data_IF_162820367615
#
_entry.id   IF_162820367615
#
_cell.length_a   1.000
_cell.length_b   1.000
_cell.length_c   1.000
_cell.angle_alpha   90.00
_cell.angle_beta   90.00
_cell.angle_gamma   90.00
#
_symmetry.space_group_name_H-M   'P 1'
#
loop_
_entity.id
_entity.type
_entity.pdbx_description
1 polymer ?
#
# COMPACT_ATOMS: atom_id res chain seq x y z
N UNK A 1 -18.44 30.39 -36.04
CA UNK A 1 -17.44 29.60 -36.32
C UNK A 1 -17.20 28.34 -35.90
N UNK A 2 -17.58 27.20 -36.66
CA UNK A 2 -18.22 26.01 -35.61
C UNK A 2 -16.76 24.83 -36.36
N UNK A 3 -15.96 24.63 -34.96
CA UNK A 3 -15.16 23.28 -35.43
C UNK A 3 -15.54 21.79 -34.65
N UNK A 4 -16.29 20.95 -35.23
CA UNK A 4 -16.38 19.72 -34.82
C UNK A 4 -15.07 18.90 -34.64
N UNK A 5 -14.57 18.26 -33.92
CA UNK A 5 -13.63 17.04 -33.40
C UNK A 5 -14.36 16.07 -33.86
N UNK A 6 -13.51 14.67 -34.53
CA UNK A 6 -14.15 13.15 -34.78
C UNK A 6 -13.45 12.41 -33.66
N UNK A 7 -14.42 11.24 -33.32
CA UNK A 7 -14.01 10.72 -32.13
C UNK A 7 -13.32 9.19 -32.63
N UNK A 8 -12.03 8.77 -32.53
CA UNK A 8 -11.49 7.18 -32.68
C UNK A 8 -12.26 6.15 -31.94
N UNK A 9 -12.65 5.37 -32.29
CA UNK A 9 -12.78 3.82 -32.09
C UNK A 9 -12.44 3.10 -32.69
N UNK A 10 -11.81 1.95 -31.45
CA UNK A 10 -10.71 0.62 -32.18
C UNK A 10 -11.69 -0.46 -31.48
N UNK A 11 -11.52 -1.04 -33.08
CA UNK A 11 -12.52 -2.26 -33.70
C UNK A 11 -11.88 -3.50 -32.66
N UNK A 12 -12.75 -4.61 -32.47
CA UNK A 12 -12.83 -5.84 -31.19
C UNK A 12 -12.87 -7.08 -32.99
N UNK A 13 -11.89 -7.84 -32.51
CA UNK A 13 -11.50 -9.12 -33.12
C UNK A 13 -12.65 -10.06 -32.88
N UNK A 14 -13.32 -10.73 -33.84
CA UNK A 14 -14.43 -12.06 -33.53
C UNK A 14 -14.02 -13.48 -34.43
N UNK A 15 -13.47 -14.16 -34.18
CA UNK A 15 -13.47 -15.59 -35.45
C UNK A 15 -14.31 -16.07 -35.84
N UNK A 16 -14.51 -16.22 -37.46
CA UNK A 16 -15.75 -16.95 -37.70
C UNK A 16 -15.41 -18.62 -37.73
N UNK A 17 -17.04 -19.29 -37.32
CA UNK A 17 -17.15 -20.55 -36.69
C UNK A 17 -17.35 -21.54 -38.18
N UNK A 18 -17.19 -23.08 -38.07
CA UNK A 18 -17.44 -23.82 -38.93
C UNK A 18 -17.90 -24.02 -40.03
N UNK A 19 -17.49 -24.49 -41.07
CA UNK A 19 -18.39 -24.95 -42.72
C UNK A 19 -18.50 -26.44 -42.59
N UNK A 20 -20.18 -26.66 -42.90
CA UNK A 20 -20.27 -27.88 -43.41
C UNK A 20 -20.13 -27.99 -44.62
N UNK A 21 -19.99 -29.60 -44.72
CA UNK A 21 -19.66 -30.49 -46.61
C UNK A 21 -20.73 -31.69 -46.59
N UNK A 22 -21.23 -32.11 -47.24
CA UNK A 22 -22.23 -33.03 -47.55
C UNK A 22 -21.70 -33.42 -49.16
N UNK A 23 -22.14 -34.54 -48.80
CA UNK A 23 -21.75 -35.97 -49.62
C UNK A 23 -21.54 -36.04 -51.12
N UNK A 24 -20.75 -37.21 -51.34
CA UNK A 24 -20.40 -37.51 -52.72
C UNK A 24 -19.32 -38.57 -52.95
N UNK A 25 -19.39 -40.05 -53.31
CA UNK A 25 -20.06 -40.67 -53.87
C UNK A 25 -19.34 -41.68 -54.95
N UNK A 26 -19.39 -43.37 -54.52
CA UNK A 26 -19.62 -44.50 -54.82
C UNK A 26 -18.10 -44.75 -55.98
N UNK A 27 -17.56 -46.07 -55.26
CA UNK A 27 -17.68 -47.57 -56.49
C UNK A 27 -16.07 -48.06 -57.14
N UNK A 28 -15.63 -49.15 -56.70
CA UNK A 28 -15.14 -49.89 -57.26
C UNK A 28 -14.02 -50.77 -57.06
N UNK A 29 -13.66 -52.02 -56.15
CA UNK A 29 -13.27 -53.13 -56.90
C UNK A 29 -12.80 -54.19 -56.38
N UNK A 30 -13.48 -55.64 -56.08
CA UNK A 30 -13.00 -56.95 -56.34
C UNK A 30 -12.18 -57.48 -55.10
N UNK A 31 -12.58 -58.76 -54.64
CA UNK A 31 -12.30 -59.82 -54.90
C UNK A 31 -10.75 -60.64 -53.79
N UNK A 32 -10.89 -61.64 -52.97
CA UNK A 32 -11.07 -62.43 -52.95
C UNK A 32 -10.46 -63.65 -51.37
N UNK A 33 -11.15 -64.41 -50.88
CA UNK A 33 -10.70 -65.72 -50.36
C UNK A 33 -10.43 -65.51 -48.87
N UNK A 34 -10.45 -66.24 -47.79
CA UNK A 34 -11.34 -67.25 -47.45
C UNK A 34 -11.63 -67.62 -46.02
N UNK A 35 -12.78 -68.59 -45.74
CA UNK A 35 -13.56 -68.87 -44.78
C UNK A 35 -11.98 -69.73 -44.26
N UNK A 36 -11.78 -69.42 -42.62
CA UNK A 36 -11.30 -70.40 -41.87
C UNK A 36 -11.80 -70.68 -40.68
N UNK A 37 -11.85 -71.92 -40.48
CA UNK A 37 -12.66 -72.61 -39.39
C UNK A 37 -12.92 -71.99 -37.93
N UNK A 38 -13.78 -71.99 -36.87
CA UNK A 38 -14.01 -72.05 -35.29
C UNK A 38 -12.91 -72.77 -34.89
N UNK A 39 -12.52 -72.04 -33.39
CA UNK A 39 -12.24 -73.03 -32.45
C UNK A 39 -12.09 -71.95 -31.25
N UNK A 40 -13.54 -72.16 -30.45
CA UNK A 40 -12.80 -71.60 -28.59
C UNK A 40 -11.73 -71.53 -28.38
N UNK A 41 -10.97 -70.82 -27.73
CA UNK A 41 -10.14 -71.11 -26.33
C UNK A 41 -10.13 -70.19 -25.69
N UNK A 42 -10.67 -70.35 -24.39
CA UNK A 42 -11.25 -69.64 -23.12
C UNK A 42 -10.17 -69.23 -21.95
N UNK A 43 -9.08 -68.87 -22.61
CA UNK A 43 -7.90 -68.51 -21.21
C UNK A 43 -6.87 -67.13 -21.67
N UNK A 44 -7.67 -66.55 -22.40
CA UNK A 44 -7.42 -65.06 -22.64
C UNK A 44 -7.66 -63.75 -21.87
N UNK A 45 -8.86 -63.82 -21.89
CA UNK A 45 -9.82 -63.23 -21.52
C UNK A 45 -10.12 -62.80 -19.77
N UNK A 46 -8.63 -63.86 -19.28
CA UNK A 46 -8.76 -63.31 -17.44
C UNK A 46 -7.02 -62.46 -17.34
N UNK A 47 -6.71 -62.42 -18.14
CA UNK A 47 -5.63 -61.62 -18.00
C UNK A 47 -5.55 -60.08 -18.04
N UNK A 48 -6.35 -59.74 -19.18
CA UNK A 48 -6.75 -58.31 -19.61
C UNK A 48 -7.89 -57.85 -18.01
N UNK A 49 -8.77 -58.47 -17.49
CA UNK A 49 -9.42 -58.18 -16.67
C UNK A 49 -8.92 -57.95 -15.53
N UNK A 50 -7.68 -58.67 -15.24
CA UNK A 50 -6.48 -58.22 -14.05
C UNK A 50 -6.02 -56.95 -14.13
N UNK A 51 -5.45 -56.74 -15.29
CA UNK A 51 -4.63 -55.91 -16.02
C UNK A 51 -5.34 -54.08 -15.70
N UNK A 52 -6.93 -54.29 -16.41
CA UNK A 52 -7.96 -53.45 -15.88
C UNK A 52 -8.14 -53.03 -14.35
N UNK A 53 -8.16 -53.97 -13.64
CA UNK A 53 -8.51 -53.77 -12.23
C UNK A 53 -7.21 -53.09 -11.54
N UNK A 54 -6.11 -53.45 -11.85
CA UNK A 54 -5.15 -53.03 -10.95
C UNK A 54 -4.82 -51.79 -11.52
N UNK A 55 -4.90 -50.99 -12.81
CA UNK A 55 -5.18 -49.67 -13.13
C UNK A 55 -6.19 -49.33 -12.90
N UNK A 56 -7.06 -49.79 -11.82
CA UNK A 56 -8.42 -48.73 -11.06
C UNK A 56 -8.00 -48.33 -10.18
N UNK A 57 -7.04 -49.29 -9.35
CA UNK A 57 -6.73 -49.33 -8.31
C UNK A 57 -5.97 -47.98 -7.98
N UNK A 58 -5.02 -48.29 -8.72
CA UNK A 58 -3.64 -47.14 -8.53
C UNK A 58 -4.25 -45.68 -9.33
N UNK A 59 -5.47 -45.97 -9.71
CA UNK A 59 -6.18 -44.68 -10.34
C UNK A 59 -6.62 -43.69 -9.20
N UNK A 60 -7.64 -44.30 -7.80
CA UNK A 60 -7.67 -43.10 -7.15
C UNK A 60 -6.90 -42.98 -5.94
N UNK A 61 -5.77 -43.02 -5.98
CA UNK A 61 -4.70 -41.68 -5.84
C UNK A 61 -4.94 -40.76 -6.22
N UNK A 62 -6.36 -40.28 -6.32
CA UNK A 62 -6.43 -38.78 -6.42
C UNK A 62 -5.88 -38.24 -5.31
N UNK A 63 -5.09 -37.24 -5.43
CA UNK A 63 -3.96 -36.64 -4.22
C UNK A 63 -5.20 -35.94 -3.25
N UNK A 64 -5.46 -36.26 -2.01
CA UNK A 64 -6.19 -35.42 -1.42
C UNK A 64 -5.98 -34.47 -1.71
N UNK A 65 -6.42 -33.06 -2.13
CA UNK A 65 -5.63 -32.27 -1.93
C UNK A 65 -6.28 -31.75 -0.78
N UNK A 66 -5.63 -31.57 0.71
CA UNK A 66 -5.33 -30.93 1.13
C UNK A 66 -4.84 -29.43 0.64
N UNK A 67 -5.25 -28.99 0.27
CA UNK A 67 -5.06 -27.39 0.54
C UNK A 67 -5.00 -27.33 1.88
N UNK A 68 -3.38 -26.75 2.31
CA UNK A 68 -2.64 -26.53 3.50
C UNK A 68 -3.63 -25.24 3.53
N UNK A 69 -4.30 -25.25 4.56
CA UNK A 69 -5.36 -23.90 4.41
C UNK A 69 -4.11 -23.25 5.89
N UNK A 70 -3.08 -23.01 5.37
CA UNK A 70 -2.12 -22.62 6.35
C UNK A 70 -3.08 -20.94 6.56
N UNK A 71 -3.39 -21.00 8.14
CA UNK A 71 -3.91 -19.84 8.43
C UNK A 71 -3.33 -18.70 7.87
N UNK A 72 -3.77 -17.59 6.96
CA UNK A 72 -3.48 -16.21 7.04
C UNK A 72 -2.74 -15.99 8.03
N UNK A 73 -1.36 -15.21 8.06
CA UNK A 73 -0.72 -14.62 8.99
C UNK A 73 -1.31 -13.43 9.10
N UNK A 74 -1.65 -13.15 10.40
CA UNK A 74 -1.85 -11.99 10.80
C UNK A 74 -1.35 -11.12 10.31
N UNK A 75 -1.14 -10.16 9.68
CA UNK A 75 -1.21 -8.83 8.99
C UNK A 75 -1.42 -7.19 9.57
N UNK A 76 -0.51 -6.22 10.33
CA UNK A 76 -0.45 -5.20 10.88
C UNK A 76 -0.16 -4.24 9.49
N UNK A 77 -0.97 -2.94 9.40
CA UNK A 77 -0.68 -1.56 8.27
C UNK A 77 0.15 -1.03 9.53
N UNK A 78 0.91 -0.29 8.50
CA UNK A 78 2.53 0.88 9.52
C UNK A 78 2.14 1.78 7.85
N UNK A 79 1.82 3.12 8.73
CA UNK A 79 2.25 4.61 7.95
C UNK A 79 3.42 4.72 8.73
N UNK A 80 4.42 5.70 7.19
CA UNK A 80 5.92 5.90 7.64
C UNK A 80 6.16 7.49 6.85
N UNK A 81 6.85 7.63 7.70
CA UNK A 81 6.53 9.44 7.35
C UNK A 81 8.22 9.59 7.69
N UNK A 82 9.08 10.51 6.29
CA UNK A 82 10.38 10.89 6.85
C UNK A 82 10.04 12.37 7.03
N UNK A 83 10.25 13.32 8.09
CA UNK A 83 10.48 14.57 8.68
C UNK A 83 11.41 14.68 8.91
N UNK A 84 12.56 13.74 8.53
CA UNK A 84 14.25 13.95 8.96
C UNK A 84 14.44 15.37 7.96
N UNK A 85 15.78 16.38 8.77
CA UNK A 85 15.99 17.49 7.92
C UNK A 85 17.33 16.98 7.66
N UNK A 86 17.11 17.06 5.99
CA UNK A 86 18.48 16.52 4.94
C UNK A 86 18.54 16.36 3.94
N UNK A 87 19.60 16.90 3.27
CA UNK A 87 19.55 16.77 1.65
C UNK A 87 19.77 15.40 0.85
N UNK A 88 20.10 15.15 2.28
CA UNK A 88 20.75 13.30 1.59
C UNK A 88 19.37 12.39 1.29
N UNK A 89 19.52 11.73 0.03
CA UNK A 89 18.34 10.74 -0.49
C UNK A 89 18.48 9.19 0.56
N UNK A 90 17.08 8.92 1.11
CA UNK A 90 17.39 8.07 2.00
C UNK A 90 16.59 6.62 1.31
N UNK A 91 17.12 5.62 1.75
CA UNK A 91 16.12 4.45 1.72
C UNK A 91 15.50 3.77 2.88
N UNK A 92 14.65 3.22 2.75
CA UNK A 92 13.72 2.48 4.04
C UNK A 92 13.92 0.95 3.81
N UNK A 93 14.47 0.52 5.18
CA UNK A 93 14.71 -0.74 5.18
C UNK A 93 13.37 -1.38 6.43
N UNK A 94 12.83 -2.50 6.19
CA UNK A 94 12.17 -3.19 6.68
C UNK A 94 13.05 -4.73 6.87
N UNK A 95 13.14 -4.68 8.62
CA UNK A 95 14.84 -5.71 8.77
C UNK A 95 15.41 -5.23 8.32
N UNK A 96 16.36 -5.81 7.46
CA UNK A 96 17.70 -5.89 6.92
C UNK A 96 17.12 -5.43 5.00
N UNK A 97 16.17 -5.72 4.27
CA UNK A 97 15.18 -5.67 3.33
C UNK A 97 15.33 -4.13 2.98
N UNK A 98 15.86 -3.84 1.91
CA UNK A 98 15.56 -2.34 1.29
C UNK A 98 13.82 -2.54 0.88
N UNK A 99 13.35 -1.44 1.11
CA UNK A 99 11.62 -1.39 0.46
C UNK A 99 11.53 -0.51 -0.69
N UNK A 100 11.91 0.63 -0.54
CA UNK A 100 11.87 1.49 -1.59
C UNK A 100 12.85 1.25 -2.89
N UNK A 101 12.35 1.69 -3.96
CA UNK A 101 13.22 1.54 -5.40
C UNK A 101 13.94 2.90 -5.82
N UNK A 102 13.06 3.84 -5.41
CA UNK A 102 13.18 5.45 -5.80
C UNK A 102 13.58 5.96 -4.29
N UNK A 103 14.49 6.89 -4.10
CA UNK A 103 15.08 7.04 -2.86
C UNK A 103 14.22 8.20 -2.19
N UNK A 104 14.03 8.30 -0.89
CA UNK A 104 13.45 8.92 -0.06
C UNK A 104 13.84 10.13 0.48
N UNK A 105 13.15 11.45 0.42
CA UNK A 105 13.56 12.74 0.80
C UNK A 105 12.49 13.26 2.08
N UNK A 106 13.05 14.60 2.55
CA UNK A 106 12.37 15.26 3.47
C UNK A 106 10.95 15.39 3.13
N UNK A 107 9.96 15.14 3.85
CA UNK A 107 8.29 15.29 3.75
C UNK A 107 8.25 13.68 3.57
N UNK A 108 8.82 12.66 2.78
CA UNK A 108 7.97 11.62 2.50
C UNK A 108 6.96 11.31 3.17
N UNK A 109 5.62 10.87 2.63
CA UNK A 109 4.28 10.21 3.28
C UNK A 109 4.19 9.03 2.78
N UNK A 110 3.51 8.09 3.54
CA UNK A 110 3.41 6.71 2.55
C UNK A 110 2.29 6.03 3.93
N UNK A 111 1.43 6.16 3.56
CA UNK A 111 0.03 4.82 4.23
C UNK A 111 0.01 3.84 3.55
N UNK A 112 -0.25 2.17 4.50
CA UNK A 112 -0.79 1.05 4.06
C UNK A 112 0.48 0.72 3.93
N UNK A 113 1.51 0.54 4.73
CA UNK A 113 2.77 -0.59 4.57
C UNK A 113 2.73 -2.07 5.08
N UNK A 114 2.16 -3.10 4.11
CA UNK A 114 1.68 -3.90 5.03
C UNK A 114 3.01 -4.69 5.71
N UNK A 115 2.67 -5.15 6.92
CA UNK A 115 3.97 -6.17 7.84
C UNK A 115 2.60 -7.36 8.41
N UNK A 116 3.85 -7.91 8.45
CA UNK A 116 3.19 -9.79 9.67
C UNK A 116 3.58 -8.80 10.77
N UNK A 117 2.67 -9.58 11.93
CA UNK A 117 3.22 -9.15 13.43
C UNK A 117 4.19 -9.64 13.87
N UNK A 118 4.60 -9.05 14.83
CA UNK A 118 5.82 -9.63 15.58
C UNK A 118 7.11 -8.31 15.99
N UNK A 119 8.50 -8.64 16.67
CA UNK A 119 9.11 -7.50 16.82
C UNK A 119 9.61 -7.20 15.24
N UNK A 120 9.84 -5.96 14.87
CA UNK A 120 10.51 -5.58 13.65
C UNK A 120 10.95 -4.54 14.09
N UNK A 121 12.51 -3.87 13.37
CA UNK A 121 13.12 -2.71 13.43
C UNK A 121 13.05 -2.30 11.60
N UNK A 122 12.33 -0.90 11.85
CA UNK A 122 12.33 -0.29 10.61
C UNK A 122 13.77 0.75 10.83
N UNK A 123 14.67 1.24 9.42
CA UNK A 123 15.54 2.40 9.27
C UNK A 123 15.71 2.89 7.74
N UNK A 124 15.87 4.23 8.08
CA UNK A 124 16.58 5.10 7.42
C UNK A 124 18.01 4.75 7.14
N UNK A 125 18.52 4.85 5.94
CA UNK A 125 19.61 4.58 5.28
C UNK A 125 20.04 5.46 4.79
N UNK A 126 21.44 6.67 4.49
CA UNK A 126 21.74 7.31 3.20
C UNK A 126 21.97 6.29 2.48
N UNK A 127 21.01 6.87 1.17
CA UNK A 127 21.23 5.83 -0.16
C UNK A 127 22.90 5.46 -0.49
N UNK A 128 22.88 4.58 -0.87
CA UNK A 128 24.51 4.03 -0.87
C UNK A 128 25.02 3.59 -0.03
N UNK A 129 25.08 3.28 1.44
CA UNK A 129 25.54 3.97 2.85
C UNK A 129 24.82 2.91 3.52
N UNK A 130 25.77 2.01 4.29
CA UNK A 130 25.17 0.60 5.67
C UNK A 130 24.76 1.21 6.63
N UNK A 131 25.32 2.35 7.11
CA UNK A 131 24.56 2.54 8.17
C UNK A 131 23.30 2.90 8.25
N UNK A 132 22.63 2.81 9.27
CA UNK A 132 21.65 3.02 9.82
C UNK A 132 21.37 4.39 10.01
N UNK A 133 21.12 4.95 9.77
CA UNK A 133 20.88 6.96 9.75
C UNK A 133 19.84 7.28 11.12
N UNK A 134 18.84 6.58 10.85
CA UNK A 134 17.68 6.82 11.81
C UNK A 134 16.83 5.20 12.18
N UNK A 135 16.56 4.97 13.16
CA UNK A 135 16.11 3.72 13.41
C UNK A 135 14.70 2.78 14.54
N UNK A 136 14.39 2.32 14.55
CA UNK A 136 12.93 1.94 15.41
C UNK A 136 13.01 0.64 15.74
N UNK A 137 12.94 -0.21 16.41
CA UNK A 137 12.65 -1.47 16.93
C UNK A 137 11.37 -1.28 17.69
N UNK A 138 10.14 -1.78 17.30
CA UNK A 138 9.35 -2.42 17.94
C UNK A 138 8.51 -3.37 17.70
N UNK A 139 7.69 -4.10 18.43
CA UNK A 139 6.67 -4.94 18.25
C UNK A 139 5.17 -4.47 17.52
N UNK A 140 4.79 -5.02 16.57
CA UNK A 140 3.61 -4.94 16.07
C UNK A 140 3.16 -5.83 16.59
N UNK A 141 1.39 -5.82 16.50
CA UNK A 141 0.26 -6.44 16.22
C UNK A 141 -0.62 -6.02 15.49
N UNK A 142 -1.01 -6.83 14.68
CA UNK A 142 -1.87 -7.57 13.27
C UNK A 142 -3.66 -6.56 14.04
N UNK A 143 -3.76 -6.42 15.12
CA UNK A 143 -5.03 -5.73 15.80
C UNK A 143 -4.83 -4.19 16.45
N UNK A 144 -3.45 -3.69 15.29
CA UNK A 144 -3.07 -2.10 15.99
C UNK A 144 -2.34 -1.39 14.53
N UNK A 145 -3.19 -0.74 14.75
CA UNK A 145 -2.47 0.52 13.59
C UNK A 145 -1.73 1.09 14.30
N UNK A 146 -0.03 1.53 13.58
CA UNK A 146 1.30 2.00 14.03
C UNK A 146 1.60 3.19 12.94
N UNK A 147 2.48 4.34 13.68
CA UNK A 147 2.65 5.25 12.66
C UNK A 147 4.51 5.59 13.05
N UNK A 148 5.20 5.25 12.37
CA UNK A 148 6.73 5.03 11.78
C UNK A 148 7.02 6.34 11.47
N UNK A 149 7.29 7.78 12.42
CA UNK A 149 8.07 8.52 12.00
C UNK A 149 9.44 8.97 12.26
N UNK A 150 9.92 9.37 11.22
CA UNK A 150 11.64 9.57 11.45
C UNK A 150 11.42 11.16 11.27
N UNK A 151 12.56 11.95 12.61
CA UNK A 151 12.39 13.19 12.73
C UNK A 151 14.13 14.08 13.05
N UNK A 152 13.87 15.15 13.81
CA UNK A 152 15.41 15.41 13.46
C UNK A 152 15.86 16.21 12.45
N UNK A 153 17.44 16.53 12.23
CA UNK A 153 18.14 17.02 11.49
C UNK A 153 19.21 16.10 11.02
N UNK A 154 20.30 16.21 9.87
CA UNK A 154 21.40 15.36 10.05
C UNK A 154 21.94 14.87 10.97
N UNK A 155 22.39 15.89 11.94
CA UNK A 155 23.20 15.21 13.42
C UNK A 155 22.53 14.52 14.12
N UNK A 156 21.11 14.47 14.26
CA UNK A 156 20.56 13.96 15.33
C UNK A 156 19.02 13.41 15.18
N UNK A 157 18.99 12.60 14.05
CA UNK A 157 17.86 12.37 13.57
C UNK A 157 17.27 10.96 14.50
N UNK A 158 15.91 10.94 14.54
CA UNK A 158 15.56 10.23 15.63
C UNK A 158 14.31 9.33 14.46
N UNK A 159 14.16 7.96 14.82
CA UNK A 159 12.69 7.42 14.44
C UNK A 159 12.22 6.97 16.25
N UNK A 160 10.69 7.02 15.92
CA UNK A 160 9.86 6.66 16.91
C UNK A 160 8.78 5.70 16.30
N UNK A 161 8.54 4.46 16.74
CA UNK A 161 7.22 4.07 16.25
C UNK A 161 5.69 4.24 17.27
N UNK A 162 4.61 4.92 17.04
CA UNK A 162 3.58 5.52 17.72
C UNK A 162 2.18 4.42 17.54
N UNK A 163 2.19 3.85 18.64
CA UNK A 163 0.41 2.96 18.24
C UNK A 163 -0.57 4.37 18.13
N UNK A 164 -1.35 3.84 16.87
CA UNK A 164 -2.45 4.93 16.97
C UNK A 164 -3.79 4.41 17.91
N UNK A 165 -3.65 6.06 18.61
CA UNK A 165 -5.51 5.82 19.10
C UNK A 165 -6.12 6.43 18.64
N UNK A 166 -7.51 5.76 18.34
CA UNK A 166 -8.34 6.57 17.44
C UNK A 166 -10.03 6.84 18.74
N UNK A 167 -9.51 6.68 19.67
CA UNK A 167 -10.86 6.93 21.04
C UNK A 167 -11.61 8.25 20.82
N UNK A 168 -10.44 9.16 20.89
CA UNK A 168 -11.06 10.77 20.20
C UNK A 168 -11.62 11.31 18.95
N UNK A 169 -11.71 10.04 17.88
CA UNK A 169 -12.01 10.13 16.62
C UNK A 169 -13.54 9.85 16.73
N UNK A 170 -14.22 11.04 16.05
CA UNK A 170 -15.83 10.94 15.94
C UNK A 170 -16.26 10.65 14.03
N UNK A 171 -17.29 9.63 14.15
CA UNK A 171 -18.30 9.63 13.30
C UNK A 171 -18.79 11.39 12.87
N UNK A 172 -18.89 11.16 11.34
CA UNK A 172 -19.15 12.15 10.67
C UNK A 172 -18.76 13.58 10.69
N UNK A 173 -17.34 13.00 11.30
CA UNK A 173 -16.33 14.14 11.23
C UNK A 173 -15.56 14.07 10.44
N UNK A 174 -14.51 15.28 9.82
CA UNK A 174 -13.09 15.19 9.13
C UNK A 174 -12.49 14.96 10.92
N UNK A 175 -11.39 13.98 10.53
CA UNK A 175 -9.93 13.76 12.34
C UNK A 175 -9.27 13.87 11.61
N UNK A 176 -8.33 14.68 12.39
CA UNK A 176 -7.13 15.41 12.24
C UNK A 176 -6.15 15.30 13.40
N UNK A 177 -4.90 14.49 13.30
CA UNK A 177 -3.83 14.96 14.11
C UNK A 177 -2.52 15.55 13.30
N UNK A 178 -2.17 15.79 13.88
CA UNK A 178 -0.38 16.82 13.22
C UNK A 178 0.38 16.74 13.60
N UNK A 179 1.42 16.35 13.16
CA UNK A 179 2.77 16.07 13.51
C UNK A 179 3.57 17.23 13.29
N UNK A 180 4.28 18.17 14.04
CA UNK A 180 5.31 19.22 13.57
C UNK A 180 6.93 18.69 13.96
N UNK A 181 7.27 18.46 12.48
CA UNK A 181 8.93 18.19 12.46
C UNK A 181 9.82 18.87 12.01
N UNK A 182 9.61 19.56 11.75
CA UNK A 182 10.57 20.72 11.53
C UNK A 182 11.00 21.60 13.10
N UNK A 183 12.13 20.97 13.12
CA UNK A 183 13.11 21.59 14.63
C UNK A 183 13.07 23.03 14.61
N UNK A 184 13.64 23.88 14.00
CA UNK A 184 14.03 25.43 14.23
C UNK A 184 12.54 26.40 13.93
N UNK A 185 11.96 26.05 13.56
CA UNK A 185 10.26 27.08 13.39
C UNK A 185 9.71 28.02 14.33
N UNK A 186 10.27 27.41 16.02
CA UNK A 186 8.91 27.62 17.14
C UNK A 186 7.45 26.75 16.54
N UNK A 187 7.38 27.11 17.62
CA UNK A 187 5.48 26.70 17.91
C UNK A 187 4.71 27.19 17.23
N UNK A 188 3.84 26.59 16.61
CA UNK A 188 2.59 26.80 15.22
C UNK A 188 1.52 26.72 15.65
N UNK A 189 0.68 27.12 15.35
CA UNK A 189 -1.26 27.36 14.87
C UNK A 189 -1.23 26.61 13.87
N UNK A 190 -2.06 25.71 13.49
CA UNK A 190 -2.25 24.88 12.35
C UNK A 190 -4.07 25.39 12.19
N UNK A 191 -4.10 25.85 10.98
CA UNK A 191 -5.24 26.24 10.18
C UNK A 191 -5.71 24.95 9.29
N UNK A 192 -7.02 24.52 8.97
CA UNK A 192 -7.87 24.28 7.66
C UNK A 192 -8.42 25.28 7.22
N UNK A 193 -8.66 25.50 6.05
CA UNK A 193 -9.72 26.66 5.23
C UNK A 193 -9.88 27.68 6.43
N UNK A 194 -8.74 28.39 6.11
CA UNK A 194 -8.62 29.41 7.39
C UNK A 194 -9.10 29.39 8.99
N UNK A 195 -9.74 28.07 9.10
CA UNK A 195 -9.97 28.00 10.71
C UNK A 195 -8.88 27.65 11.49
N UNK A 196 -8.86 28.01 12.59
CA UNK A 196 -7.63 27.64 13.86
C UNK A 196 -8.24 26.62 13.62
N UNK A 197 -7.32 25.33 13.70
CA UNK A 197 -7.89 23.90 14.22
C UNK A 197 -7.38 23.57 15.23
N UNK A 198 -5.71 23.90 15.43
CA UNK A 198 -4.95 23.69 15.98
C UNK A 198 -3.99 24.78 16.88
N UNK A 199 -3.49 24.80 17.99
CA UNK A 199 -2.78 25.93 18.66
C UNK A 199 -1.28 25.72 19.21
N UNK A 200 -0.54 26.17 19.37
CA UNK A 200 0.40 26.38 20.19
C UNK A 200 1.42 24.76 20.11
N UNK A 201 1.09 24.51 18.77
CA UNK A 201 1.80 23.21 18.46
C UNK A 201 3.34 22.93 18.82
N UNK A 202 4.15 22.27 19.00
CA UNK A 202 5.24 22.32 19.46
C UNK A 202 5.82 20.96 18.51
N UNK A 203 7.41 21.37 18.45
CA UNK A 203 8.15 20.35 17.79
C UNK A 203 7.88 18.89 18.18
N UNK A 204 7.86 17.91 17.02
CA UNK A 204 7.51 16.56 17.85
C UNK A 204 8.68 15.58 18.73
N UNK A 205 10.10 16.36 18.61
CA UNK A 205 11.26 15.91 19.15
C UNK A 205 11.19 16.94 20.86
N UNK A 206 10.15 17.64 21.05
CA UNK A 206 10.08 18.05 22.40
C UNK A 206 9.61 17.29 23.51
N UNK A 207 9.56 17.58 24.88
CA UNK A 207 9.19 16.62 25.85
C UNK A 207 7.87 15.96 25.98
N UNK A 208 7.17 16.59 25.11
CA UNK A 208 5.20 16.48 25.06
C UNK A 208 4.73 16.61 23.95
N UNK A 209 5.04 15.43 23.38
CA UNK A 209 4.44 15.87 21.46
C UNK A 209 2.93 15.65 22.11
N UNK A 210 1.92 16.31 21.85
CA UNK A 210 1.03 15.71 21.44
C UNK A 210 0.15 15.15 19.96
N UNK A 211 -0.27 14.36 19.89
CA UNK A 211 -0.84 13.67 18.64
C UNK A 211 -1.91 12.87 18.52
N UNK A 212 -3.26 13.48 19.60
CA UNK A 212 -4.16 13.18 19.82
C UNK A 212 -5.06 13.24 18.13
N UNK A 213 -6.30 12.66 17.98
CA UNK A 213 -7.24 12.52 17.08
C UNK A 213 -7.83 13.93 17.54
N UNK A 214 -8.29 15.22 16.18
CA UNK A 214 -8.99 16.74 16.55
C UNK A 214 -9.74 16.32 15.43
N UNK A 215 -11.30 17.33 15.87
CA UNK A 215 -11.93 17.08 14.75
C UNK A 215 -12.13 19.12 14.64
N UNK A 216 -12.15 19.58 13.20
CA UNK A 216 -12.05 21.10 13.19
C UNK A 216 -13.48 21.12 13.60
N UNK A 217 -13.79 22.37 14.08
CA UNK A 217 -15.20 23.28 14.72
C UNK A 217 -16.23 23.44 13.37
N UNK A 218 -15.75 23.60 12.41
CA UNK A 218 -16.60 23.96 11.27
C UNK A 218 -16.65 22.99 10.14
N UNK A 219 -17.39 22.73 9.28
CA UNK A 219 -17.29 22.27 8.12
C UNK A 219 -16.14 22.67 7.32
N UNK A 220 -15.10 21.81 6.79
CA UNK A 220 -14.65 22.33 5.37
C UNK A 220 -14.85 22.20 4.07
N UNK A 221 -14.51 23.28 3.31
CA UNK A 221 -14.81 23.74 1.66
C UNK A 221 -13.80 23.72 0.85
N UNK A 222 -12.69 24.15 1.46
CA UNK A 222 -11.45 24.68 0.35
C UNK A 222 -10.11 24.10 0.24
N UNK A 223 -10.09 22.94 1.29
CA UNK A 223 -9.28 22.03 0.83
C UNK A 223 -7.59 22.27 1.32
N UNK A 224 -7.77 23.80 2.53
CA UNK A 224 -6.60 24.14 2.20
C UNK A 224 -6.06 23.73 3.85
N UNK A 225 -4.29 23.88 3.79
CA UNK A 225 -3.79 23.65 5.13
C UNK A 225 -2.55 24.95 5.23
N UNK A 226 -2.77 25.38 5.99
CA UNK A 226 -1.68 26.58 6.57
C UNK A 226 -1.29 26.66 8.23
N UNK A 227 -0.39 26.40 8.02
CA UNK A 227 0.47 27.31 9.17
C UNK A 227 0.92 28.26 9.36
N UNK A 228 0.40 28.83 10.37
CA UNK A 228 1.13 30.40 10.93
C UNK A 228 2.11 29.95 11.90
N UNK A 229 2.99 30.75 12.73
CA UNK A 229 3.51 31.52 14.11
C UNK A 229 2.62 31.23 14.75
N UNK A 230 3.12 30.07 15.92
CA UNK A 230 1.89 30.46 17.34
C UNK A 230 1.60 31.95 17.49
N UNK A 231 0.03 32.25 18.03
CA UNK A 231 -0.05 33.37 18.41
C UNK A 231 -0.16 34.79 17.50
N UNK A 232 0.07 34.67 16.37
CA UNK A 232 0.50 35.54 15.32
C UNK A 232 -0.07 35.28 14.06
N UNK A 233 0.14 36.49 13.02
CA UNK A 233 -0.56 36.45 11.92
C UNK A 233 0.44 35.68 10.54
N UNK A 234 1.53 35.65 11.15
CA UNK A 234 2.75 35.22 9.96
C UNK A 234 2.75 33.58 9.58
N UNK A 235 2.15 33.78 8.27
CA UNK A 235 2.48 32.65 7.62
C UNK A 235 3.48 31.61 7.72
N UNK A 236 3.69 30.65 7.60
CA UNK A 236 4.82 30.34 7.59
C UNK A 236 4.93 29.36 6.38
N UNK A 237 3.46 28.74 6.10
CA UNK A 237 3.50 27.89 4.47
C UNK A 237 2.14 27.39 4.54
N UNK A 238 1.47 27.70 3.58
CA UNK A 238 -0.12 27.09 2.94
C UNK A 238 0.41 26.17 1.51
N UNK A 239 -0.24 25.46 1.36
CA UNK A 239 -0.67 24.25 1.08
C UNK A 239 -2.12 23.97 0.08
N UNK A 240 -2.47 25.05 -0.76
CA UNK A 240 -3.65 24.88 -1.35
C UNK A 240 -4.34 23.36 -1.81
N UNK A 241 -3.12 22.94 -2.04
CA UNK A 241 -3.33 21.49 -2.89
C UNK A 241 -3.29 20.48 -2.43
N UNK A 242 -3.55 20.32 -1.24
CA UNK A 242 -2.91 18.76 -0.45
C UNK A 242 -3.21 17.80 -1.47
N UNK A 243 -2.37 16.15 -0.58
CA UNK A 243 -2.18 15.48 -1.60
C UNK A 243 -3.97 14.79 -0.87
N UNK A 244 -4.37 14.71 0.11
CA UNK A 244 -5.91 14.27 0.57
C UNK A 244 -6.83 15.32 0.23
N UNK A 245 -7.93 15.20 -0.22
CA UNK A 245 -9.10 16.19 0.14
C UNK A 245 -9.48 15.79 1.82
N UNK A 246 -9.84 16.64 2.79
CA UNK A 246 -10.63 16.58 3.48
C UNK A 246 -12.19 15.92 3.45
N UNK A 247 -12.67 14.79 4.10
CA UNK A 247 -14.03 14.63 3.56
C UNK A 247 -14.31 14.01 5.21
N UNK A 248 -15.44 14.28 5.46
CA UNK A 248 -16.77 13.21 6.53
C UNK A 248 -15.64 12.40 6.81
N UNK A 249 -16.03 11.71 8.35
CA UNK A 249 -15.80 10.07 7.81
C UNK A 249 -14.15 9.59 7.50
N UNK A 250 -13.24 10.43 7.47
CA UNK A 250 -11.50 10.31 7.50
C UNK A 250 -11.13 10.57 8.55
N UNK A 251 -10.39 9.47 8.51
CA UNK A 251 -8.94 10.27 9.59
C UNK A 251 -7.83 10.65 9.01
N UNK A 252 -7.39 11.96 9.14
CA UNK A 252 -6.01 12.40 8.52
C UNK A 252 -4.54 12.59 9.27
N UNK A 253 -3.38 12.22 8.94
CA UNK A 253 -2.65 12.89 9.37
C UNK A 253 -1.97 13.94 8.80
N UNK A 254 -1.35 15.15 9.43
CA UNK A 254 -0.55 16.12 8.86
C UNK A 254 0.60 16.17 9.26
N UNK A 255 1.42 16.69 8.64
CA UNK A 255 2.81 16.56 8.88
C UNK A 255 3.48 17.96 8.14
N UNK A 256 4.22 19.08 9.14
CA UNK A 256 4.71 19.98 8.28
C UNK A 256 6.32 19.51 8.38
N UNK A 257 6.72 19.57 8.00
CA UNK A 257 8.40 19.15 7.67
C UNK A 257 9.29 20.10 6.73
N UNK A 258 10.89 20.23 7.18
CA UNK A 258 11.27 21.00 6.49
C UNK A 258 11.89 22.56 7.10
N UNK A 259 12.46 23.52 6.88
CA UNK A 259 12.64 24.63 7.33
C UNK A 259 12.50 25.60 6.53
N UNK A 260 12.12 26.82 7.18
CA UNK A 260 11.67 27.92 6.34
C UNK A 260 13.15 28.44 5.63
N UNK A 261 14.40 28.43 6.33
CA UNK A 261 15.82 28.90 5.81
C UNK A 261 16.03 28.27 4.89
N UNK A 262 15.62 27.17 4.00
CA UNK A 262 15.98 26.24 2.73
C UNK A 262 15.14 26.65 2.09
N UNK A 263 15.29 26.62 0.53
CA UNK A 263 14.78 26.62 -0.63
C UNK A 263 14.73 25.44 -0.94
N UNK A 264 15.98 24.36 -0.94
CA UNK A 264 15.99 22.92 -1.52
C UNK A 264 15.20 21.85 -1.38
N UNK A 265 15.62 20.97 -1.55
CA UNK A 265 14.52 19.70 -0.70
C UNK A 265 14.15 19.58 0.81
N UNK A 266 14.91 20.57 1.48
CA UNK A 266 14.40 21.03 2.84
C UNK A 266 13.57 22.36 3.12
N UNK A 267 13.19 22.43 2.39
CA UNK A 267 12.08 23.65 2.03
C UNK A 267 11.09 23.32 2.82
N UNK A 268 10.35 24.22 3.55
CA UNK A 268 9.58 23.92 4.73
C UNK A 268 7.87 23.55 4.25
N UNK A 269 7.69 22.24 4.43
CA UNK A 269 6.49 21.86 3.25
C UNK A 269 5.45 21.26 4.48
N UNK A 270 4.14 21.72 4.26
CA UNK A 270 3.21 21.22 4.84
C UNK A 270 2.41 19.79 4.02
N UNK A 271 1.56 19.07 4.43
CA UNK A 271 1.02 18.12 3.64
C UNK A 271 -0.02 17.03 4.47
N UNK A 272 -1.08 16.29 3.69
CA UNK A 272 -1.52 15.07 4.62
C UNK A 272 -1.52 14.03 3.80
N UNK A 273 -1.65 12.89 5.02
CA UNK A 273 -2.15 11.42 4.37
C UNK A 273 -2.92 10.51 5.01
N UNK A 274 -3.66 9.62 4.71
CA UNK A 274 -4.82 9.36 5.62
C UNK A 274 -4.01 8.19 6.71
N UNK A 275 -4.38 8.28 7.93
CA UNK A 275 -3.97 7.67 9.01
C UNK A 275 -4.80 6.11 8.59
N UNK A 276 -4.28 5.16 9.32
CA UNK A 276 -4.34 3.77 8.98
C UNK A 276 -5.66 3.35 10.31
N UNK A 277 -6.77 3.60 9.91
CA UNK A 277 -8.18 3.02 10.86
C UNK A 277 -8.65 1.77 10.21
#
# INVERSE_FOLDING_TARGET
MSMNYNVHENTFRTCPDSGRITPESNNLYKNSIALKDSTMTTTKIRVWALLALVTLVTGLSSCLKTDPVTPSRPQAGVAIINGILTTSNMDFYDNSVRVNQNPLTTGFLFSGYVIYGGPRTFAFRKAGLTDDYAKVTSVFDSLTYNTVIAYGDSTNPIMRAIKDDFNTAKENFVNFRFFHLSPNIGAVDLYLDNQKVDSNRVYFGASSPDYTFKQPKNSLFSNNIKVKLAGTDSVLIENTSPTLSFTPNKVYTIVLSGDKSFTDIKKLKVNNMYSLY
#
